data_IF_345452449348
#
_entry.id   IF_345452449348
#
_cell.length_a   1.000
_cell.length_b   1.000
_cell.length_c   1.000
_cell.angle_alpha   90.00
_cell.angle_beta   90.00
_cell.angle_gamma   90.00
#
_symmetry.space_group_name_H-M   'P 1'
#
loop_
_entity.id
_entity.type
_entity.pdbx_description
1 polymer ?
#
# COMPACT_ATOMS: atom_id res chain seq x y z
N UNK A 1 -6.44 -10.17 11.56
CA UNK A 1 -6.61 -8.61 11.60
C UNK A 1 -5.29 -8.09 12.97
N UNK A 2 -4.46 -7.10 13.01
CA UNK A 2 -4.24 -6.92 14.20
C UNK A 2 -4.28 -5.62 14.98
N UNK A 3 -4.99 -6.15 16.06
CA UNK A 3 -5.58 -4.96 16.86
C UNK A 3 -5.55 -6.20 18.49
N UNK A 4 -5.16 -4.50 19.75
CA UNK A 4 -4.99 -5.35 20.80
C UNK A 4 -5.74 -5.87 21.39
N UNK A 5 -7.30 -5.58 20.95
CA UNK A 5 -8.54 -6.06 21.47
C UNK A 5 -8.89 -7.67 20.55
N UNK A 6 -7.77 -7.79 19.84
CA UNK A 6 -8.22 -9.61 19.11
C UNK A 6 -7.50 -10.54 20.06
N UNK A 7 -6.95 -9.62 21.67
CA UNK A 7 -6.87 -10.72 22.83
C UNK A 7 -7.69 -10.26 23.64
N UNK A 8 -7.82 -10.80 24.70
CA UNK A 8 -8.34 -10.59 25.82
C UNK A 8 -7.70 -9.04 26.73
N UNK A 9 -7.87 -7.82 26.88
CA UNK A 9 -7.28 -6.86 27.88
C UNK A 9 -7.99 -7.75 28.76
N UNK A 10 -6.96 -7.88 30.17
CA UNK A 10 -7.78 -8.69 31.59
C UNK A 10 -7.23 -7.78 32.30
N UNK A 11 -6.35 -6.45 32.23
CA UNK A 11 -6.64 -5.34 33.02
C UNK A 11 -7.89 -4.23 33.15
N UNK A 12 -8.53 -4.36 34.52
CA UNK A 12 -9.74 -3.52 34.07
C UNK A 12 -9.37 -1.60 34.40
N UNK A 13 -8.42 -1.21 34.77
CA UNK A 13 -8.29 -0.24 34.59
C UNK A 13 -7.94 0.35 33.17
N UNK A 14 -7.06 -0.45 32.36
CA UNK A 14 -6.94 -0.18 31.19
C UNK A 14 -8.21 -0.38 30.12
N UNK A 15 -8.95 -0.70 30.51
CA UNK A 15 -10.32 -1.10 30.02
C UNK A 15 -11.47 -0.14 30.33
N UNK A 16 -11.17 0.89 31.28
CA UNK A 16 -11.90 1.98 31.76
C UNK A 16 -11.32 2.79 31.07
N UNK A 17 -10.38 3.18 31.40
CA UNK A 17 -9.24 4.09 30.46
C UNK A 17 -9.68 4.25 28.51
N UNK A 18 -9.67 2.71 28.46
CA UNK A 18 -10.38 2.86 27.25
C UNK A 18 -11.62 3.65 26.62
N UNK A 19 -12.59 2.91 27.66
CA UNK A 19 -14.16 3.31 27.78
C UNK A 19 -14.25 4.91 27.99
N UNK A 20 -13.37 5.48 28.82
CA UNK A 20 -13.38 6.91 28.95
C UNK A 20 -13.01 7.71 27.75
N UNK A 21 -12.21 6.76 27.23
CA UNK A 21 -11.36 7.93 26.27
C UNK A 21 -12.17 7.98 24.77
N UNK A 22 -12.70 6.84 24.72
CA UNK A 22 -14.24 6.89 23.43
C UNK A 22 -15.18 7.67 23.69
N UNK A 23 -16.02 7.54 24.78
CA UNK A 23 -17.22 8.25 25.37
C UNK A 23 -16.44 9.70 25.00
N UNK A 24 -15.24 10.10 25.77
CA UNK A 24 -15.15 11.73 25.48
C UNK A 24 -14.84 12.03 24.05
N UNK A 25 -14.52 10.73 23.01
CA UNK A 25 -14.47 11.73 21.87
C UNK A 25 -15.47 10.70 20.77
N UNK A 26 -16.19 10.42 21.13
CA UNK A 26 -17.24 10.10 20.84
C UNK A 26 -16.92 8.54 19.73
N UNK A 27 -15.93 7.99 20.18
CA UNK A 27 -15.30 6.78 19.56
C UNK A 27 -16.54 5.43 19.84
N UNK A 28 -16.67 5.22 18.38
CA UNK A 28 -17.64 3.90 18.51
C UNK A 28 -17.02 2.67 17.92
N UNK A 29 -15.58 2.84 17.61
CA UNK A 29 -14.94 1.33 17.42
C UNK A 29 -13.82 0.84 18.37
N UNK A 30 -14.28 -0.65 18.49
CA UNK A 30 -13.66 -1.15 20.05
C UNK A 30 -12.50 -2.00 19.10
N UNK A 31 -12.29 -1.81 18.22
CA UNK A 31 -10.54 -1.53 17.84
C UNK A 31 -9.91 -0.77 18.16
N UNK A 32 -8.39 -1.36 18.61
CA UNK A 32 -7.49 -0.96 19.27
C UNK A 32 -5.96 -1.11 18.38
N UNK A 33 -5.42 -0.45 18.03
CA UNK A 33 -4.25 -0.69 17.25
C UNK A 33 -2.59 -0.15 18.25
N UNK A 34 -1.77 -0.53 18.15
CA UNK A 34 -0.40 0.17 18.31
C UNK A 34 0.09 0.86 17.25
N UNK A 35 0.81 2.16 17.26
CA UNK A 35 1.62 2.50 16.12
C UNK A 35 1.62 1.79 15.18
N UNK A 36 2.94 0.93 15.54
CA UNK A 36 3.82 0.04 14.85
C UNK A 36 2.68 -0.77 14.17
N UNK A 37 1.80 -1.49 14.16
CA UNK A 37 1.12 -2.31 13.46
C UNK A 37 0.12 -1.19 11.99
N UNK A 38 0.30 0.01 12.28
CA UNK A 38 -0.15 1.10 11.39
C UNK A 38 0.78 0.97 9.84
N UNK A 39 1.70 0.79 9.97
CA UNK A 39 2.62 0.47 8.86
C UNK A 39 2.41 -0.58 8.08
N UNK A 40 2.00 -1.71 8.98
CA UNK A 40 2.38 -3.31 8.26
C UNK A 40 0.62 -3.40 7.88
N UNK A 41 -0.11 -2.33 8.36
CA UNK A 41 -1.74 -2.59 8.12
C UNK A 41 -1.65 -1.37 6.67
N UNK A 42 -0.71 -0.98 5.94
CA UNK A 42 -0.64 0.57 5.14
C UNK A 42 -1.38 1.57 5.85
N UNK A 43 -1.79 1.80 6.78
CA UNK A 43 -2.51 2.86 7.08
C UNK A 43 -1.67 3.66 8.05
N UNK A 44 -2.68 5.19 7.87
CA UNK A 44 -1.79 6.23 8.55
C UNK A 44 -2.65 6.36 9.95
N UNK A 45 -1.94 7.20 10.91
CA UNK A 45 -2.88 8.29 11.61
C UNK A 45 -3.17 9.40 11.22
N UNK A 46 -4.89 10.02 11.68
CA UNK A 46 -5.20 11.04 11.11
C UNK A 46 -4.36 11.91 12.53
N UNK A 47 -4.29 11.72 13.27
CA UNK A 47 -3.92 12.52 14.38
C UNK A 47 -3.10 11.99 15.17
N UNK A 48 -2.05 12.41 16.83
CA UNK A 48 -1.00 11.54 16.58
C UNK A 48 -2.28 10.71 18.38
N UNK A 49 -1.79 9.83 18.28
CA UNK A 49 -2.57 9.06 19.73
C UNK A 49 -2.09 9.73 21.11
N UNK A 50 -3.23 9.53 21.81
CA UNK A 50 -3.45 10.45 23.05
C UNK A 50 -3.80 9.32 24.26
N UNK A 51 -4.04 8.15 23.53
CA UNK A 51 -4.52 7.24 25.23
C UNK A 51 -2.68 6.83 25.29
N UNK A 52 -2.35 6.32 26.60
CA UNK A 52 -1.44 5.98 26.78
C UNK A 52 -1.77 4.50 27.67
N UNK A 53 -1.18 3.41 27.60
CA UNK A 53 -1.30 2.31 28.75
C UNK A 53 0.05 1.66 29.06
N UNK A 54 -0.44 1.30 30.69
CA UNK A 54 0.89 0.47 30.71
C UNK A 54 0.90 -0.88 30.17
N UNK A 55 1.93 -1.41 29.10
CA UNK A 55 2.23 -2.01 28.34
C UNK A 55 1.82 -3.91 29.27
N UNK A 56 2.17 -3.94 29.98
CA UNK A 56 1.87 -5.20 31.48
C UNK A 56 -0.23 -5.14 31.53
N UNK A 57 -0.51 -4.75 31.01
CA UNK A 57 -1.84 -4.38 30.89
C UNK A 57 -2.77 -5.09 29.68
N UNK A 58 -1.84 -4.99 28.76
CA UNK A 58 -2.17 -5.54 26.93
C UNK A 58 -1.37 -6.74 26.52
N UNK A 59 0.05 -6.74 27.22
CA UNK A 59 0.55 -8.02 26.94
C UNK A 59 0.63 -9.32 27.56
N UNK A 60 0.90 -10.26 26.86
CA UNK A 60 1.07 -11.48 27.66
C UNK A 60 2.48 -11.86 27.67
N UNK A 61 3.36 -12.73 28.93
CA UNK A 61 4.22 -12.50 28.89
C UNK A 61 4.44 -14.35 29.07
N UNK A 62 5.71 -14.94 28.51
CA UNK A 62 6.79 -14.29 27.54
C UNK A 62 6.18 -14.28 26.25
N UNK A 63 7.06 -13.59 25.41
CA UNK A 63 6.70 -12.84 23.84
C UNK A 63 7.14 -14.27 23.22
N UNK A 64 6.17 -14.33 21.91
CA UNK A 64 6.94 -14.93 21.19
C UNK A 64 7.71 -14.98 20.09
N UNK A 65 7.62 -13.62 19.95
CA UNK A 65 8.25 -13.03 18.54
C UNK A 65 9.33 -11.89 19.15
N UNK A 66 9.97 -11.33 18.36
CA UNK A 66 11.08 -9.87 18.86
C UNK A 66 11.55 -9.27 17.61
N UNK A 67 11.53 -8.26 17.09
CA UNK A 67 12.05 -7.57 16.30
C UNK A 67 14.04 -7.92 15.97
N UNK A 68 14.14 -8.36 14.63
CA UNK A 68 15.28 -8.81 14.53
C UNK A 68 16.39 -7.81 14.73
N UNK A 69 15.68 -6.54 15.13
CA UNK A 69 16.88 -5.05 15.36
C UNK A 69 17.57 -5.50 17.00
N UNK A 70 16.87 -6.30 17.61
CA UNK A 70 17.33 -5.97 19.07
C UNK A 70 18.34 -7.37 19.15
N UNK A 71 18.44 -8.46 18.15
CA UNK A 71 19.48 -9.07 17.88
C UNK A 71 21.34 -7.80 18.54
N UNK A 72 22.36 -8.89 18.38
CA UNK A 72 23.63 -7.93 18.67
C UNK A 72 24.03 -8.33 17.47
N UNK A 73 25.03 -6.60 16.90
CA UNK A 73 25.31 -6.77 15.88
C UNK A 73 26.18 -7.69 14.80
N UNK A 74 26.65 -8.72 16.03
CA UNK A 74 27.68 -10.08 15.44
C UNK A 74 26.58 -10.96 14.74
N UNK A 75 25.39 -10.96 15.51
CA UNK A 75 24.78 -12.59 15.33
C UNK A 75 23.92 -11.84 14.10
N UNK A 76 23.58 -10.83 13.81
CA UNK A 76 22.63 -9.74 12.69
C UNK A 76 23.65 -10.18 11.83
N UNK A 77 24.75 -9.59 11.73
CA UNK A 77 25.64 -10.23 10.73
C UNK A 77 25.69 -11.80 10.24
N UNK A 78 25.90 -12.70 11.09
CA UNK A 78 26.19 -13.91 10.84
C UNK A 78 25.00 -14.62 10.59
N UNK A 79 23.89 -14.28 11.19
CA UNK A 79 22.33 -14.63 10.36
C UNK A 79 22.19 -14.32 9.19
N UNK A 80 22.23 -13.23 8.48
CA UNK A 80 22.11 -12.72 7.25
C UNK A 80 22.83 -13.07 6.13
N UNK A 81 24.17 -13.77 6.34
CA UNK A 81 25.27 -13.97 5.75
C UNK A 81 25.04 -15.76 5.78
N UNK A 82 24.62 -16.35 6.33
CA UNK A 82 24.27 -17.67 6.53
C UNK A 82 22.97 -18.54 6.21
N UNK A 83 22.02 -17.15 6.57
CA UNK A 83 20.29 -16.96 5.78
C UNK A 83 19.90 -16.11 5.38
N UNK A 84 20.06 -15.17 4.83
CA UNK A 84 19.50 -14.57 3.70
C UNK A 84 18.00 -14.29 3.52
N UNK A 85 17.33 -12.98 4.28
CA UNK A 85 15.75 -13.25 4.45
C UNK A 85 15.48 -12.89 2.82
N UNK A 86 14.31 -14.13 2.18
CA UNK A 86 13.76 -14.11 0.73
C UNK A 86 13.56 -12.16 0.34
N UNK A 87 13.87 -12.03 -1.02
CA UNK A 87 13.37 -11.10 -1.41
C UNK A 87 11.48 -10.72 -1.90
N UNK A 88 11.26 -10.32 -0.63
CA UNK A 88 9.56 -10.22 -0.40
C UNK A 88 9.44 -8.54 -0.56
N UNK A 89 7.73 -8.72 -1.24
CA UNK A 89 7.35 -7.28 -1.68
C UNK A 89 7.65 -5.74 -0.14
N UNK A 90 7.69 -4.96 -0.19
CA UNK A 90 7.45 -3.84 1.01
C UNK A 90 6.25 -4.17 1.56
N UNK A 91 6.10 -4.25 2.85
CA UNK A 91 5.41 -4.41 4.00
C UNK A 91 5.22 -5.68 4.37
N UNK A 92 6.28 -6.82 4.32
CA UNK A 92 6.14 -8.27 4.94
C UNK A 92 6.83 -8.31 5.90
N UNK A 93 5.91 -9.14 6.41
CA UNK A 93 6.23 -9.74 8.27
C UNK A 93 7.22 -10.92 7.92
N UNK A 94 8.37 -11.27 8.13
CA UNK A 94 9.20 -12.22 8.26
C UNK A 94 9.38 -12.76 9.29
N UNK A 95 9.30 -14.14 9.96
CA UNK A 95 10.18 -14.72 11.06
C UNK A 95 11.07 -15.50 10.59
N UNK A 96 12.30 -15.79 11.02
CA UNK A 96 13.01 -16.59 11.33
C UNK A 96 12.95 -17.77 12.61
N UNK A 97 12.23 -18.78 11.64
CA UNK A 97 12.00 -20.21 12.72
C UNK A 97 13.22 -20.61 12.30
N UNK A 98 13.58 -20.89 13.89
CA UNK A 98 15.21 -22.23 13.99
C UNK A 98 13.83 -23.69 14.68
N UNK A 99 14.68 -24.55 14.16
CA UNK A 99 14.12 -25.90 13.68
C UNK A 99 14.90 -26.57 14.11
N UNK A 100 15.68 -26.56 15.05
CA UNK A 100 17.18 -27.53 15.89
C UNK A 100 18.14 -26.85 14.63
N UNK A 101 17.93 -27.93 13.99
CA UNK A 101 19.59 -28.41 12.64
C UNK A 101 18.96 -27.14 11.52
N UNK A 102 18.10 -26.79 11.66
CA UNK A 102 17.65 -25.42 10.30
C UNK A 102 17.38 -24.13 11.05
N UNK A 103 17.95 -22.98 10.23
CA UNK A 103 17.13 -21.40 10.35
C UNK A 103 16.44 -21.98 8.88
N UNK A 104 15.35 -20.84 8.81
CA UNK A 104 14.58 -20.76 7.96
C UNK A 104 13.76 -19.17 8.36
N UNK A 105 13.80 -18.46 6.66
CA UNK A 105 12.75 -17.20 7.19
C UNK A 105 11.49 -17.60 6.62
N UNK A 106 10.03 -17.41 7.16
CA UNK A 106 8.74 -17.54 7.06
C UNK A 106 8.12 -16.86 6.91
N UNK A 107 7.21 -16.32 6.58
CA UNK A 107 5.81 -15.87 6.99
C UNK A 107 5.75 -15.69 8.42
N UNK A 108 5.87 -14.76 9.29
CA UNK A 108 5.68 -14.33 10.48
C UNK A 108 3.82 -14.32 10.39
N UNK A 109 3.36 -15.46 11.99
CA UNK A 109 2.24 -15.20 12.43
C UNK A 109 1.71 -14.38 12.20
N UNK A 110 0.41 -13.84 12.93
CA UNK A 110 -0.13 -12.62 13.21
C UNK A 110 0.32 -12.59 14.89
N UNK A 111 -0.10 -13.68 15.53
CA UNK A 111 0.83 -13.37 17.03
C UNK A 111 2.09 -13.08 17.11
N UNK A 112 3.32 -13.69 16.38
CA UNK A 112 4.27 -12.64 16.37
C UNK A 112 4.74 -11.48 16.03
N UNK A 113 3.76 -11.41 14.82
CA UNK A 113 3.33 -9.56 14.65
C UNK A 113 3.08 -8.71 15.44
N UNK A 114 1.95 -9.21 16.55
CA UNK A 114 1.38 -8.88 17.34
C UNK A 114 2.59 -8.46 18.50
N UNK A 115 3.24 -9.75 18.71
CA UNK A 115 4.36 -9.34 20.60
C UNK A 115 5.35 -8.49 19.79
N UNK A 116 6.10 -8.59 18.91
CA UNK A 116 6.93 -7.95 18.50
C UNK A 116 6.24 -6.40 18.64
N UNK A 117 5.65 -5.92 18.42
CA UNK A 117 4.69 -4.55 18.51
C UNK A 117 5.15 -3.52 19.57
N UNK A 118 5.68 -4.56 20.96
CA UNK A 118 5.39 -3.87 22.27
C UNK A 118 6.95 -3.99 22.62
N UNK A 119 8.05 -4.31 21.67
CA UNK A 119 9.58 -4.29 21.82
C UNK A 119 9.84 -2.78 21.30
N UNK A 120 10.71 -2.26 22.29
CA UNK A 120 11.65 -0.79 22.34
C UNK A 120 12.31 -1.25 20.74
N UNK A 121 11.71 -0.65 19.93
CA UNK A 121 12.81 -0.90 18.68
C UNK A 121 13.79 0.32 18.26
N UNK A 122 14.74 0.77 18.11
CA UNK A 122 14.86 1.79 17.43
C UNK A 122 14.45 2.32 16.08
N UNK A 123 14.09 2.79 14.82
CA UNK A 123 13.14 3.48 14.28
C UNK A 123 13.16 2.49 12.87
N UNK A 124 11.94 2.49 12.92
CA UNK A 124 11.15 1.71 11.42
C UNK A 124 11.31 2.14 10.49
N UNK A 125 12.91 1.77 10.05
CA UNK A 125 13.01 2.22 8.31
C UNK A 125 13.50 1.33 7.55
N UNK A 126 12.69 0.30 7.84
CA UNK A 126 13.11 -0.77 6.45
C UNK A 126 11.55 -1.11 6.11
N UNK A 127 11.83 -1.31 4.51
CA UNK A 127 10.58 -1.91 3.58
C UNK A 127 10.22 -3.33 4.50
N UNK A 128 11.11 -3.87 5.26
CA UNK A 128 10.78 -5.22 5.47
C UNK A 128 10.34 -6.21 6.93
N UNK A 129 9.70 -6.35 7.51
CA UNK A 129 10.24 -6.35 9.27
C UNK A 129 10.81 -8.24 9.48
N UNK A 130 11.32 -7.85 9.96
CA UNK A 130 12.05 -9.12 10.14
C UNK A 130 11.84 -9.18 12.29
N UNK A 131 11.41 -10.38 12.16
CA UNK A 131 10.96 -11.09 13.19
C UNK A 131 11.82 -12.31 13.88
N UNK A 132 12.71 -12.69 15.08
CA UNK A 132 12.71 -14.02 15.26
C UNK A 132 12.06 -14.24 16.42
N UNK A 133 12.55 -15.40 16.84
CA UNK A 133 12.09 -15.97 18.58
C UNK A 133 12.89 -15.24 19.20
N UNK A 134 12.41 -15.29 20.33
CA UNK A 134 13.30 -14.10 21.85
C UNK A 134 14.40 -15.12 22.34
N UNK A 135 14.83 -15.82 22.17
CA UNK A 135 15.58 -17.04 22.43
C UNK A 135 17.16 -16.36 21.78
N UNK A 136 16.88 -16.07 20.19
CA UNK A 136 17.71 -15.64 19.83
C UNK A 136 18.46 -14.34 20.28
N UNK A 137 17.70 -13.31 20.98
CA UNK A 137 18.21 -11.84 21.42
C UNK A 137 18.79 -12.11 22.91
N UNK A 138 19.37 -11.03 22.96
CA UNK A 138 20.65 -11.19 24.06
C UNK A 138 19.78 -10.64 25.79
N UNK A 139 18.93 -9.78 24.78
CA UNK A 139 17.99 -9.05 26.26
C UNK A 139 16.45 -7.93 24.99
N UNK A 140 15.52 -8.09 26.02
CA UNK A 140 14.25 -7.85 25.35
C UNK A 140 13.79 -6.79 26.04
N UNK A 141 13.66 -5.53 25.90
CA UNK A 141 13.22 -4.45 26.94
C UNK A 141 12.30 -4.07 25.84
N UNK A 142 11.08 -4.08 26.83
CA UNK A 142 9.37 -4.30 26.65
C UNK A 142 9.15 -1.97 27.06
N UNK A 143 8.45 -2.08 26.43
CA UNK A 143 8.02 -0.39 26.65
C UNK A 143 7.46 -0.80 27.67
N UNK A 144 7.77 0.16 28.56
CA UNK A 144 6.68 0.80 30.17
C UNK A 144 5.12 0.73 29.71
N UNK A 145 5.58 1.44 28.87
CA UNK A 145 4.38 2.31 28.53
C UNK A 145 4.05 2.23 27.00
N UNK A 146 2.84 1.85 26.73
CA UNK A 146 2.33 2.14 25.05
C UNK A 146 0.88 3.08 24.70
N UNK A 147 1.67 3.56 23.50
CA UNK A 147 0.58 4.43 23.01
C UNK A 147 -0.30 3.78 22.21
N UNK A 148 -1.97 4.32 21.90
CA UNK A 148 -2.52 2.82 21.28
C UNK A 148 -3.29 4.06 20.48
N UNK A 149 -4.08 3.41 19.45
CA UNK A 149 -5.13 4.24 18.73
C UNK A 149 -6.06 3.77 18.60
N UNK A 150 -6.95 4.32 18.84
CA UNK A 150 -8.76 3.81 18.27
C UNK A 150 -8.81 3.98 16.88
N UNK A 151 -9.09 2.55 16.13
CA UNK A 151 -9.28 2.40 14.43
C UNK A 151 -9.64 3.90 14.04
N UNK A 152 -10.65 4.40 14.52
CA UNK A 152 -11.46 5.64 14.49
C UNK A 152 -10.43 7.17 14.14
N UNK A 153 -9.43 6.95 15.08
CA UNK A 153 -8.24 7.75 14.55
C UNK A 153 -6.92 7.70 13.43
N UNK A 154 -7.17 6.64 12.58
CA UNK A 154 -6.61 6.63 11.35
C UNK A 154 -7.16 6.59 9.97
N UNK A 155 -6.81 6.45 9.14
CA UNK A 155 -7.46 6.90 7.37
C UNK A 155 -7.95 5.85 7.16
N UNK A 156 -8.14 4.58 8.05
CA UNK A 156 -9.06 3.42 7.55
C UNK A 156 -9.89 3.10 9.13
N UNK A 157 -10.65 3.65 9.55
CA UNK A 157 -11.59 3.55 9.93
C UNK A 157 -12.21 2.28 10.09
N UNK A 158 -12.18 1.22 9.53
CA UNK A 158 -13.20 0.52 9.52
C UNK A 158 -12.10 -1.05 8.86
N UNK A 159 -11.14 -1.49 9.76
CA UNK A 159 -10.17 -1.93 9.95
C UNK A 159 -10.93 -3.11 11.10
N UNK A 160 -11.83 -4.35 10.21
CA UNK A 160 -12.29 -5.51 10.91
C UNK A 160 -13.05 -5.01 12.08
N UNK A 161 -13.51 -3.99 12.01
CA UNK A 161 -14.94 -3.83 13.50
C UNK A 161 -16.33 -4.09 13.00
N UNK A 162 -16.49 -5.56 13.47
CA UNK A 162 -17.97 -5.34 13.23
C UNK A 162 -18.68 -5.00 13.48
N UNK A 163 -18.45 -4.19 14.71
CA UNK A 163 -19.21 -3.44 15.80
C UNK A 163 -19.41 -2.17 15.32
N UNK A 164 -18.64 -1.76 14.11
CA UNK A 164 -18.55 -0.14 13.57
C UNK A 164 -20.46 -0.81 12.68
N UNK A 165 -21.63 -0.24 12.82
CA UNK A 165 -22.66 -0.37 11.84
C UNK A 165 -22.31 1.43 11.41
N UNK A 166 -21.82 1.11 9.68
CA UNK A 166 -21.94 2.15 9.58
C UNK A 166 -23.38 2.71 8.96
N UNK A 167 -23.36 4.36 9.12
CA UNK A 167 -24.36 4.90 8.80
C UNK A 167 -24.96 5.62 7.28
N UNK A 168 -25.89 6.26 7.24
CA UNK A 168 -25.85 7.54 5.78
C UNK A 168 -25.42 8.69 6.90
N UNK A 169 -24.44 9.39 6.71
CA UNK A 169 -24.21 10.15 7.04
C UNK A 169 -25.01 11.84 6.83
N UNK A 170 -25.89 11.55 5.48
CA UNK A 170 -27.50 12.62 6.09
C UNK A 170 -28.49 12.23 6.45
N UNK A 171 -28.95 11.07 6.55
CA UNK A 171 -30.42 10.29 6.98
C UNK A 171 -29.73 10.16 8.66
N UNK A 172 -28.91 10.00 9.39
CA UNK A 172 -28.23 9.28 10.50
C UNK A 172 -28.95 7.99 10.68
N UNK A 173 -29.16 7.00 9.53
CA UNK A 173 -29.69 5.68 9.53
C UNK A 173 -29.03 4.91 9.34
N UNK A 174 -28.50 3.84 9.98
CA UNK A 174 -27.38 2.25 9.79
C UNK A 174 -27.87 1.85 8.97
N UNK A 175 -27.66 1.31 8.16
CA UNK A 175 -27.06 0.73 6.92
C UNK A 175 -27.61 -1.10 7.14
N UNK A 176 -28.49 -1.35 6.57
CA UNK A 176 -29.69 -2.96 6.90
C UNK A 176 -28.62 -3.70 7.14
N UNK A 177 -27.48 -3.88 6.24
CA UNK A 177 -25.98 -4.52 6.29
C UNK A 177 -24.73 -4.25 6.82
N UNK A 178 -24.62 -5.14 8.40
CA UNK A 178 -22.82 -5.64 8.41
C UNK A 178 -22.24 -5.68 6.87
N UNK A 179 -21.54 -4.48 6.84
CA UNK A 179 -20.34 -4.48 5.67
C UNK A 179 -19.40 -4.80 6.47
N UNK A 180 -19.52 -5.98 6.84
CA UNK A 180 -17.79 -6.60 7.73
C UNK A 180 -16.53 -6.67 6.82
N UNK A 181 -15.85 -5.40 6.98
CA UNK A 181 -14.55 -5.05 7.33
C UNK A 181 -13.84 -5.55 6.60
N UNK A 182 -13.94 -6.87 5.41
CA UNK A 182 -13.27 -7.71 5.07
C UNK A 182 -13.86 -6.50 3.56
N UNK A 183 -15.37 -6.09 3.31
CA UNK A 183 -15.71 -5.25 2.65
C UNK A 183 -15.10 -4.22 2.31
N UNK A 184 -14.89 -2.94 2.98
CA UNK A 184 -14.63 -2.05 3.29
C UNK A 184 -13.11 -2.03 1.78
N UNK A 185 -12.29 -2.87 1.66
CA UNK A 185 -11.38 -3.02 1.13
C UNK A 185 -11.52 -3.61 0.16
N UNK A 186 -12.26 -5.05 0.28
CA UNK A 186 -12.87 -5.87 -0.83
C UNK A 186 -13.83 -5.92 -1.84
N UNK A 187 -14.67 -5.05 -1.02
CA UNK A 187 -16.29 -4.14 -2.14
C UNK A 187 -15.31 -3.34 -3.08
N UNK A 188 -14.24 -2.83 -2.60
CA UNK A 188 -13.57 -2.37 -4.10
C UNK A 188 -12.74 -3.25 -5.15
N UNK A 189 -13.01 -4.30 -4.72
CA UNK A 189 -11.84 -5.38 -5.41
C UNK A 189 -13.40 -6.13 -5.75
N UNK A 190 -14.22 -6.48 -5.26
CA UNK A 190 -15.23 -7.59 -6.03
C UNK A 190 -16.38 -7.05 -6.07
N UNK A 191 -16.98 -5.61 -6.58
CA UNK A 191 -18.05 -5.37 -7.32
C UNK A 191 -19.91 -5.74 -6.42
N UNK A 192 -19.74 -5.12 -5.37
CA UNK A 192 -21.22 -5.36 -4.61
C UNK A 192 -21.65 -4.21 -5.90
N UNK A 193 -23.48 -3.99 -5.65
CA UNK A 193 -24.10 -3.66 -6.95
C UNK A 193 -24.31 -2.24 -6.49
N UNK A 194 -24.24 -1.38 -5.20
CA UNK A 194 -23.87 -0.21 -4.56
C UNK A 194 -22.58 0.59 -5.15
N UNK A 195 -21.53 -0.15 -5.63
CA UNK A 195 -20.36 0.44 -6.16
C UNK A 195 -19.50 0.21 -7.33
N UNK A 196 -20.45 -0.18 -8.49
CA UNK A 196 -20.24 0.13 -9.75
C UNK A 196 -19.99 1.47 -10.02
N UNK A 197 -18.20 1.85 -10.33
CA UNK A 197 -18.14 3.00 -10.38
C UNK A 197 -18.20 2.83 -11.93
N UNK A 198 -18.73 4.42 -12.59
CA UNK A 198 -18.68 4.44 -14.24
C UNK A 198 -17.66 5.65 -14.16
N UNK A 199 -16.12 5.74 -14.84
CA UNK A 199 -15.88 6.49 -15.24
C UNK A 199 -16.68 7.52 -15.82
N UNK A 200 -16.11 9.07 -15.39
CA UNK A 200 -17.11 9.85 -15.95
C UNK A 200 -17.45 10.08 -17.51
N UNK A 201 -15.85 9.77 -18.55
CA UNK A 201 -15.91 9.67 -19.45
C UNK A 201 -16.54 9.05 -20.63
N UNK A 202 -17.16 7.86 -19.47
CA UNK A 202 -17.78 6.59 -19.90
C UNK A 202 -19.25 6.24 -19.32
N UNK A 203 -19.42 7.60 -18.58
CA UNK A 203 -21.08 7.18 -17.86
C UNK A 203 -22.16 7.20 -19.34
N UNK A 204 -22.21 8.32 -19.85
CA UNK A 204 -22.26 9.01 -21.21
C UNK A 204 -22.79 7.77 -22.32
N UNK A 205 -21.78 7.43 -22.35
CA UNK A 205 -21.33 5.89 -23.58
C UNK A 205 -22.04 4.93 -23.32
N UNK A 206 -22.12 4.52 -22.03
CA UNK A 206 -23.22 3.48 -21.47
C UNK A 206 -24.54 3.73 -21.10
N UNK A 207 -24.65 5.02 -21.25
CA UNK A 207 -26.43 5.22 -21.82
C UNK A 207 -26.83 5.29 -20.36
N UNK A 208 -26.10 5.85 -19.25
CA UNK A 208 -26.27 6.42 -17.61
C UNK A 208 -26.59 7.78 -18.02
N UNK A 209 -27.64 7.87 -16.90
CA UNK A 209 -27.86 10.01 -16.50
C UNK A 209 -27.67 10.14 -15.16
N UNK A 210 -26.83 11.03 -14.90
CA UNK A 210 -26.06 11.41 -13.76
C UNK A 210 -26.95 12.11 -12.83
N UNK A 211 -27.46 11.67 -11.44
CA UNK A 211 -28.38 12.23 -10.96
C UNK A 211 -28.32 13.93 -10.57
N UNK A 212 -28.94 14.48 -10.46
CA UNK A 212 -29.28 16.14 -9.90
C UNK A 212 -28.18 16.67 -9.05
N UNK A 213 -27.34 17.19 -9.31
CA UNK A 213 -26.83 17.75 -7.63
C UNK A 213 -25.51 16.92 -7.57
N UNK A 214 -25.30 15.74 -8.26
CA UNK A 214 -24.29 14.93 -7.86
C UNK A 214 -22.76 14.89 -8.81
N UNK A 215 -21.98 15.20 -7.99
CA UNK A 215 -19.83 15.34 -8.47
C UNK A 215 -19.69 14.05 -8.36
N UNK A 216 -18.63 13.91 -9.39
CA UNK A 216 -17.83 12.84 -9.39
C UNK A 216 -16.64 12.80 -8.81
N UNK A 217 -16.56 11.71 -7.92
CA UNK A 217 -15.27 11.33 -6.83
C UNK A 217 -13.95 11.29 -7.78
N UNK A 218 -12.71 12.17 -7.27
CA UNK A 218 -11.33 11.84 -7.77
C UNK A 218 -10.79 9.89 -7.17
N UNK A 219 -10.53 9.20 -7.52
CA UNK A 219 -9.97 8.43 -7.65
C UNK A 219 -8.72 8.28 -8.26
N UNK A 220 -7.91 7.52 -7.31
CA UNK A 220 -6.34 6.90 -7.76
C UNK A 220 -6.34 5.28 -8.25
N UNK A 221 -5.95 5.55 -9.89
CA UNK A 221 -6.26 4.13 -10.06
C UNK A 221 -4.62 3.68 -10.65
N UNK A 222 -4.54 2.66 -10.71
CA UNK A 222 -3.58 1.92 -11.57
C UNK A 222 -3.68 1.55 -12.63
N UNK A 223 -2.55 2.22 -13.88
CA UNK A 223 -3.08 1.80 -15.01
C UNK A 223 -1.66 1.30 -15.86
N UNK A 224 -1.69 0.57 -16.53
CA UNK A 224 -0.50 0.15 -17.47
C UNK A 224 -0.08 1.20 -18.16
N UNK A 225 0.82 1.47 -18.03
CA UNK A 225 1.73 2.15 -19.30
C UNK A 225 3.11 1.28 -19.96
N UNK A 226 2.89 1.53 -21.10
CA UNK A 226 3.62 0.85 -22.20
C UNK A 226 4.51 1.63 -22.88
N UNK A 227 5.88 1.26 -22.62
CA UNK A 227 6.92 1.89 -23.23
C UNK A 227 8.01 1.35 -23.83
N UNK A 228 8.52 1.92 -24.79
CA UNK A 228 10.08 1.22 -25.75
C UNK A 228 10.94 2.11 -25.27
N UNK A 229 12.05 1.43 -25.49
CA UNK A 229 13.65 2.01 -25.08
C UNK A 229 13.78 2.53 -26.64
N UNK A 230 14.39 3.80 -26.55
CA UNK A 230 15.19 4.99 -27.96
C UNK A 230 15.41 3.89 -28.47
N UNK A 231 16.65 2.79 -28.11
CA UNK A 231 17.49 1.90 -29.23
C UNK A 231 16.48 0.78 -29.80
N UNK A 232 15.11 0.91 -29.54
CA UNK A 232 14.54 0.05 -30.43
C UNK A 232 13.51 0.56 -31.75
N UNK A 233 13.71 2.09 -31.56
CA UNK A 233 13.02 2.91 -32.93
C UNK A 233 14.40 2.74 -34.15
N UNK A 234 13.84 3.13 -35.45
CA UNK A 234 14.58 3.37 -36.42
C UNK A 234 15.33 4.61 -36.11
N UNK A 235 16.48 4.20 -36.85
CA UNK A 235 17.60 4.77 -36.50
C UNK A 235 17.51 6.33 -36.74
N UNK A 236 16.42 6.90 -38.12
CA UNK A 236 15.89 8.29 -38.34
C UNK A 236 15.42 8.52 -36.80
N UNK A 237 14.53 8.02 -36.06
CA UNK A 237 13.72 8.18 -35.59
C UNK A 237 14.78 8.25 -34.13
N UNK A 238 15.15 7.57 -33.73
CA UNK A 238 16.40 7.76 -32.88
C UNK A 238 17.03 8.87 -32.55
N UNK A 239 17.84 9.50 -34.05
CA UNK A 239 18.39 10.86 -34.28
C UNK A 239 17.89 12.25 -33.69
N UNK A 240 16.45 11.84 -34.44
CA UNK A 240 15.52 13.04 -34.64
C UNK A 240 15.19 13.24 -32.79
N UNK A 241 14.68 12.32 -32.26
CA UNK A 241 14.31 11.96 -30.46
C UNK A 241 15.52 12.80 -30.02
N UNK A 242 16.88 12.07 -29.88
CA UNK A 242 18.22 12.59 -29.44
C UNK A 242 18.54 13.97 -29.57
N UNK A 243 18.14 14.59 -31.01
CA UNK A 243 18.25 15.79 -30.74
C UNK A 243 17.71 16.69 -30.23
N UNK A 244 16.01 16.46 -30.39
CA UNK A 244 15.29 16.52 -29.59
C UNK A 244 15.36 16.58 -27.72
N UNK A 245 16.18 15.90 -27.29
CA UNK A 245 16.09 15.86 -25.90
C UNK A 245 17.24 16.93 -24.96
N UNK A 246 16.70 17.98 -24.57
CA UNK A 246 17.08 18.85 -23.26
C UNK A 246 18.46 18.32 -23.05
N UNK A 247 19.61 19.11 -22.72
CA UNK A 247 21.23 18.64 -22.75
C UNK A 247 20.77 17.88 -21.15
N UNK A 248 20.55 18.32 -20.21
CA UNK A 248 20.54 18.37 -18.75
C UNK A 248 19.70 16.85 -18.31
N UNK A 249 18.62 16.28 -19.30
CA UNK A 249 17.83 15.26 -19.46
C UNK A 249 18.28 13.92 -19.97
N UNK A 250 19.47 14.12 -21.14
CA UNK A 250 20.29 13.42 -21.73
C UNK A 250 21.52 13.31 -20.55
N UNK A 251 22.32 13.95 -20.00
CA UNK A 251 23.02 13.60 -19.26
C UNK A 251 22.52 12.72 -17.71
N UNK A 252 20.96 13.59 -17.42
CA UNK A 252 20.72 12.65 -16.00
C UNK A 252 20.26 11.17 -16.61
N UNK A 253 19.68 10.94 -17.85
CA UNK A 253 19.25 9.36 -18.45
C UNK A 253 20.35 8.24 -17.94
N UNK A 254 21.76 8.70 -18.04
CA UNK A 254 22.91 7.50 -17.45
C UNK A 254 22.73 7.08 -15.93
N UNK A 255 21.47 7.55 -15.39
CA UNK A 255 20.98 7.16 -13.71
C UNK A 255 19.61 7.21 -13.53
N UNK A 256 19.21 7.94 -14.13
CA UNK A 256 17.83 7.93 -14.14
C UNK A 256 16.78 7.71 -15.28
N UNK A 257 15.46 7.46 -15.49
CA UNK A 257 14.72 6.91 -16.64
C UNK A 257 14.16 8.08 -16.70
N UNK A 258 13.89 8.63 -18.25
CA UNK A 258 12.93 9.28 -18.31
C UNK A 258 11.91 8.76 -19.45
N UNK A 259 10.84 9.58 -19.77
CA UNK A 259 9.63 9.46 -20.63
C UNK A 259 9.33 10.27 -21.28
N UNK A 260 9.58 9.87 -22.61
CA UNK A 260 8.61 10.67 -23.64
C UNK A 260 7.52 10.73 -23.36
N UNK A 261 6.53 12.02 -22.89
CA UNK A 261 5.20 11.69 -22.34
C UNK A 261 4.29 12.86 -22.51
N UNK A 262 3.52 12.63 -23.85
CA UNK A 262 2.95 14.24 -24.14
C UNK A 262 3.64 15.25 -24.95
N UNK A 263 4.77 14.54 -25.49
CA UNK A 263 5.36 15.26 -26.33
C UNK A 263 6.28 16.02 -25.38
N UNK A 264 6.92 15.55 -24.52
CA UNK A 264 7.57 16.22 -23.45
C UNK A 264 8.23 15.62 -22.81
N UNK A 265 9.47 14.64 -22.77
CA UNK A 265 10.51 14.57 -21.92
C UNK A 265 10.39 14.43 -20.50
N UNK A 266 9.86 13.58 -19.69
CA UNK A 266 9.67 13.65 -18.05
C UNK A 266 10.22 12.56 -17.28
N UNK A 267 10.57 12.80 -16.26
CA UNK A 267 11.22 12.39 -15.38
C UNK A 267 9.98 10.90 -14.63
N UNK A 268 10.42 9.38 -14.45
CA UNK A 268 9.63 8.70 -14.23
C UNK A 268 8.64 8.88 -13.06
N UNK A 269 8.75 9.36 -12.17
CA UNK A 269 8.33 10.43 -11.12
C UNK A 269 6.98 11.26 -11.17
N UNK A 270 7.46 11.82 -12.25
CA UNK A 270 6.48 12.64 -12.78
C UNK A 270 5.89 12.63 -13.65
N UNK A 271 5.37 11.14 -14.41
CA UNK A 271 4.64 10.33 -14.69
C UNK A 271 4.02 9.23 -14.22
N UNK A 272 3.97 9.66 -12.58
CA UNK A 272 3.49 8.57 -11.34
C UNK A 272 3.92 7.31 -11.56
N UNK A 273 4.93 6.77 -12.41
CA UNK A 273 5.08 5.69 -12.35
C UNK A 273 5.34 5.11 -11.00
N UNK A 274 5.16 3.68 -10.54
CA UNK A 274 5.24 3.10 -9.18
C UNK A 274 6.75 2.60 -9.58
N UNK A 275 7.47 2.31 -10.06
CA UNK A 275 8.73 1.60 -10.04
C UNK A 275 9.68 2.29 -11.67
N UNK A 276 10.57 2.60 -11.12
CA UNK A 276 11.50 3.30 -12.32
C UNK A 276 11.89 2.43 -13.44
N UNK A 277 12.29 2.37 -14.43
CA UNK A 277 12.82 1.76 -15.51
C UNK A 277 14.75 1.89 -15.39
N UNK A 278 15.61 0.84 -15.75
CA UNK A 278 16.20 0.61 -14.79
C UNK A 278 17.36 0.14 -16.46
N UNK A 279 18.87 -0.24 -16.78
CA UNK A 279 19.20 -0.65 -17.48
C UNK A 279 19.06 -1.93 -17.84
N UNK A 280 18.67 -3.28 -16.89
CA UNK A 280 18.12 -4.03 -17.01
C UNK A 280 17.03 -4.90 -17.78
N UNK A 281 16.15 -3.52 -17.95
CA UNK A 281 14.52 -2.96 -18.60
C UNK A 281 15.01 -3.15 -20.02
N UNK A 282 16.06 -2.61 -20.69
CA UNK A 282 16.54 -2.31 -21.86
C UNK A 282 16.52 -3.39 -22.68
N UNK A 283 16.09 -3.66 -23.79
CA UNK A 283 16.02 -5.25 -24.79
C UNK A 283 17.64 -5.14 -25.29
N UNK A 284 17.75 -6.43 -24.78
CA UNK A 284 19.15 -7.02 -25.50
C UNK A 284 20.16 -6.62 -27.12
N UNK A 285 20.62 -5.19 -26.97
CA UNK A 285 21.41 -4.71 -27.78
C UNK A 285 23.20 -4.82 -27.48
N UNK A 286 23.67 -5.77 -28.20
CA UNK A 286 24.97 -6.04 -27.82
C UNK A 286 25.42 -6.79 -26.49
N UNK A 287 26.97 -6.45 -26.30
CA UNK A 287 27.62 -6.85 -24.92
C UNK A 287 26.67 -6.32 -23.43
N UNK A 288 27.31 -6.56 -22.41
CA UNK A 288 26.59 -6.50 -21.30
C UNK A 288 27.50 -4.98 -20.79
N UNK A 289 28.16 -4.59 -21.43
CA UNK A 289 29.05 -3.45 -20.82
C UNK A 289 28.43 -2.49 -21.92
N UNK A 290 27.26 -2.76 -22.58
CA UNK A 290 27.60 -1.40 -23.79
C UNK A 290 25.87 -1.12 -23.35
N UNK A 291 25.36 -2.43 -22.69
CA UNK A 291 24.01 -2.31 -21.95
C UNK A 291 24.19 -0.76 -21.18
N UNK A 292 24.94 -1.15 -20.21
CA UNK A 292 25.12 -0.18 -18.38
C UNK A 292 25.63 0.93 -19.04
N UNK A 293 26.12 1.53 -20.53
CA UNK A 293 26.46 2.66 -21.60
C UNK A 293 25.30 3.21 -22.02
N UNK A 294 24.05 2.71 -22.11
CA UNK A 294 22.94 3.21 -22.79
C UNK A 294 22.33 4.33 -21.75
N UNK A 295 21.75 4.96 -22.47
CA UNK A 295 20.64 6.89 -21.51
C UNK A 295 19.48 6.10 -21.63
N UNK A 296 18.79 6.07 -20.07
CA UNK A 296 17.65 5.51 -19.66
C UNK A 296 16.05 6.34 -20.53
N UNK A 297 16.49 6.29 -21.95
CA UNK A 297 15.35 6.96 -22.78
C UNK A 297 14.19 5.90 -23.16
N UNK A 298 13.24 6.43 -22.93
CA UNK A 298 12.15 5.77 -23.01
C UNK A 298 10.94 6.75 -23.56
N UNK A 299 9.72 5.94 -24.69
CA UNK A 299 8.60 6.45 -25.46
C UNK A 299 7.57 5.89 -24.55
N UNK A 300 6.82 6.50 -24.62
CA UNK A 300 5.32 6.30 -24.18
C UNK A 300 4.40 6.04 -25.35
N UNK A 301 4.34 4.49 -25.69
CA UNK A 301 3.49 4.00 -27.07
C UNK A 301 1.53 3.82 -26.46
N UNK A 302 1.08 4.66 -27.16
CA UNK A 302 -0.63 4.34 -26.95
C UNK A 302 -0.80 3.48 -27.66
N UNK A 303 -1.96 2.95 -27.46
CA UNK A 303 -2.91 1.95 -28.51
C UNK A 303 -2.89 2.21 -29.42
N UNK A 304 -2.70 3.27 -30.24
CA UNK A 304 -3.10 4.03 -31.78
C UNK A 304 -1.87 4.09 -32.22
N UNK A 305 -0.55 3.83 -31.37
CA UNK A 305 0.58 3.59 -32.02
C UNK A 305 1.33 2.04 -32.45
N UNK A 306 1.31 2.11 -34.21
CA UNK A 306 1.86 1.31 -34.73
C UNK A 306 3.57 0.61 -34.14
N UNK A 307 3.48 0.47 -33.30
CA UNK A 307 5.02 -0.36 -33.02
C UNK A 307 4.62 -1.85 -32.97
N UNK A 308 5.78 -2.29 -34.01
CA UNK A 308 5.79 -3.63 -33.95
C UNK A 308 7.00 -4.19 -33.30
N UNK A 309 7.42 -4.57 -32.29
CA UNK A 309 8.34 -4.56 -31.15
C UNK A 309 8.11 -5.03 -29.62
N UNK A 310 8.67 -5.70 -28.90
CA UNK A 310 8.68 -5.38 -27.43
C UNK A 310 8.31 -4.61 -26.79
N UNK A 311 7.10 -4.43 -26.20
CA UNK A 311 7.30 -3.01 -25.30
C UNK A 311 7.50 -3.97 -24.00
N UNK A 312 7.83 -2.82 -22.99
CA UNK A 312 8.12 -2.91 -21.74
C UNK A 312 6.99 -1.86 -21.04
N UNK A 313 6.30 -2.64 -19.91
CA UNK A 313 5.05 -2.91 -19.28
C UNK A 313 5.19 -1.95 -17.85
N UNK A 314 4.75 -0.55 -17.43
CA UNK A 314 5.27 -0.63 -15.80
C UNK A 314 3.86 -0.06 -15.31
N UNK A 315 3.17 -0.11 -14.37
CA UNK A 315 2.07 0.69 -13.49
C UNK A 315 2.42 2.68 -13.32
N UNK A 316 1.39 2.77 -13.48
CA UNK A 316 1.63 4.17 -13.01
C UNK A 316 0.31 4.07 -12.39
N UNK A 317 0.18 5.74 -10.85
CA UNK A 317 -0.62 5.57 -10.13
C UNK A 317 -1.16 7.22 -11.33
N UNK A 318 -2.94 6.87 -11.56
CA UNK A 318 -3.41 8.51 -12.55
C UNK A 318 -4.49 8.78 -11.34
N UNK A 319 -5.14 9.73 -11.55
CA UNK A 319 -6.46 10.36 -11.11
C UNK A 319 -7.17 10.35 -11.90
N UNK A 320 -8.37 9.62 -11.71
CA UNK A 320 -9.69 9.76 -12.98
C UNK A 320 -11.11 10.23 -11.68
N UNK A 321 -11.76 10.52 -12.52
CA UNK A 321 -12.93 11.08 -12.29
C UNK A 321 -13.69 9.58 -12.57
N UNK A 322 -14.49 9.85 -11.55
CA UNK A 322 -15.58 8.41 -11.05
C UNK A 322 -17.24 8.90 -10.74
N UNK A 323 -18.25 8.39 -11.17
CA UNK A 323 -19.57 8.04 -10.41
C UNK A 323 -19.40 6.91 -9.57
N UNK A 324 -20.42 6.98 -8.63
CA UNK A 324 -20.92 5.89 -8.13
C UNK A 324 -22.42 5.62 -8.01
N UNK A 325 -22.78 3.96 -8.83
CA UNK A 325 -23.96 3.79 -9.00
C UNK A 325 -25.05 4.65 -8.16
N UNK A 326 -25.10 4.61 -7.14
CA UNK A 326 -26.12 5.53 -6.47
C UNK A 326 -26.06 7.09 -7.65
N UNK A 327 -25.40 7.54 -8.08
CA UNK A 327 -25.20 8.45 -8.46
C UNK A 327 -25.73 8.71 -10.00
N UNK A 328 -26.14 7.33 -10.84
CA UNK A 328 -26.32 6.88 -12.46
C UNK A 328 -27.92 6.72 -12.05
N UNK A 329 -28.76 6.79 -13.00
CA UNK A 329 -29.94 6.33 -13.41
C UNK A 329 -30.24 5.72 -14.33
N UNK A 330 -30.41 4.58 -15.23
CA UNK A 330 -30.80 4.06 -16.58
C UNK A 330 -31.49 5.45 -17.32
N UNK A 331 -31.21 5.74 -18.34
CA UNK A 331 -31.58 7.15 -19.08
C UNK A 331 -32.62 5.97 -19.92
N UNK A 332 -34.32 5.76 -19.41
CA UNK A 332 -35.50 5.86 -19.65
C UNK A 332 -35.59 6.35 -20.95
N UNK A 333 -35.32 6.30 -21.96
CA UNK A 333 -35.72 6.72 -23.33
C UNK A 333 -37.16 5.67 -23.77
N UNK A 334 -38.04 6.17 -24.10
CA UNK A 334 -39.18 5.60 -24.15
C UNK A 334 -38.74 5.14 -25.59
N UNK A 335 -38.87 3.66 -25.42
CA UNK A 335 -38.60 2.94 -26.91
C UNK A 335 -40.78 3.39 -27.64
N UNK A 336 -40.48 4.36 -29.21
CA UNK A 336 -41.50 4.44 -29.37
C UNK A 336 -42.33 3.26 -29.61
N UNK A 337 -43.61 2.39 -29.70
CA UNK A 337 -44.12 1.65 -29.72
C UNK A 337 -44.84 1.47 -31.24
N UNK A 338 -44.34 1.37 -31.71
CA UNK A 338 -44.85 1.22 -33.58
C UNK A 338 -46.24 0.60 -33.18
#
# INVERSE_FOLDING_TARGET
MWALTSQPIQNAEALQLMERYMERNALQSNKWLLPRHLALLAVRSLYPAQLVLPTSSVIQLPLCAVPFCSLPPSRKREILRLYPPPYLPPASCLFLENSGDTMRWRSASMLECFDAAFVRSGSLSSRQYLLCAPDCATSVEVEEEVTVFNAQETNNPFLVDTDLLHRDLLKSVTFQHSIASTLTTIAAQFRYTSFDWVEEAAASAAGLRVCAGTSPHLVSCVETLRVVHISQLPSERQRELVDSVPRTTLIKSMSVSFVLYSGRWRHYKSVKMTRPLVHRDIPRSGTPEIQDLQPLLWVAVDSNMKFCGNVTERERLIRRLYYNSQQLEMDARPVPRR
#
